data_IF_070449443212
#
_entry.id   IF_070449443212
#
_cell.length_a   1.000
_cell.length_b   1.000
_cell.length_c   1.000
_cell.angle_alpha   90.00
_cell.angle_beta   90.00
_cell.angle_gamma   90.00
#
_symmetry.space_group_name_H-M   'P 1'
#
loop_
_entity.id
_entity.type
_entity.pdbx_description
1 polymer ?
#
# COMPACT_ATOMS: atom_id res chain seq x y z
N UNK A 1 41.04 66.75 -16.88
CA UNK A 1 41.40 65.55 -16.08
C UNK A 1 40.71 64.57 -16.54
N UNK A 2 41.95 63.34 -16.59
CA UNK A 2 41.49 62.86 -16.81
C UNK A 2 41.27 61.18 -15.31
N UNK A 3 40.00 61.10 -15.23
CA UNK A 3 39.84 60.23 -13.93
C UNK A 3 39.83 58.92 -14.35
N UNK A 4 41.05 57.65 -14.15
CA UNK A 4 41.09 56.53 -13.87
C UNK A 4 39.98 56.67 -13.10
N UNK A 5 39.30 54.95 -12.92
CA UNK A 5 38.95 54.35 -11.94
C UNK A 5 38.03 52.68 -12.52
N UNK A 6 39.31 51.92 -12.47
CA UNK A 6 39.00 50.55 -12.36
C UNK A 6 38.49 50.20 -11.12
N UNK A 7 37.37 49.15 -11.09
CA UNK A 7 36.39 48.72 -10.77
C UNK A 7 35.53 47.12 -10.99
N UNK A 8 36.37 46.26 -11.29
CA UNK A 8 35.51 45.12 -11.65
C UNK A 8 35.24 44.26 -10.23
N UNK A 9 33.68 44.61 -10.16
CA UNK A 9 32.92 43.81 -9.04
C UNK A 9 32.02 42.73 -9.51
N UNK A 10 32.47 41.92 -10.01
CA UNK A 10 31.49 40.36 -10.10
C UNK A 10 30.64 40.04 -9.26
N UNK A 11 29.80 40.36 -9.23
CA UNK A 11 28.61 40.32 -8.72
C UNK A 11 27.49 38.72 -9.29
N UNK A 12 27.87 37.71 -7.94
CA UNK A 12 26.73 36.74 -8.92
C UNK A 12 25.16 36.83 -7.48
N UNK A 13 24.62 36.84 -8.26
CA UNK A 13 23.11 36.15 -8.06
C UNK A 13 21.78 36.30 -8.77
N UNK A 14 21.42 35.25 -9.22
CA UNK A 14 20.75 35.17 -10.28
C UNK A 14 18.65 35.53 -9.62
N UNK A 15 18.30 36.00 -10.09
CA UNK A 15 16.98 36.91 -9.07
C UNK A 15 15.80 35.61 -10.07
N UNK A 16 15.11 35.24 -8.83
CA UNK A 16 14.03 35.06 -8.75
C UNK A 16 13.36 33.37 -9.44
N UNK A 17 12.72 32.86 -9.29
CA UNK A 17 11.33 32.02 -9.33
C UNK A 17 10.40 32.18 -10.45
N UNK A 18 10.44 31.32 -11.08
CA UNK A 18 9.44 30.78 -11.61
C UNK A 18 8.56 29.07 -11.17
N UNK A 19 7.56 29.71 -10.17
CA UNK A 19 7.01 28.65 -9.33
C UNK A 19 5.93 28.15 -10.10
N UNK A 20 5.69 27.09 -10.99
CA UNK A 20 5.07 25.55 -11.50
C UNK A 20 5.62 24.34 -10.88
N UNK A 21 5.25 23.69 -9.84
CA UNK A 21 4.31 23.02 -9.07
C UNK A 21 3.08 22.78 -9.96
N UNK A 22 2.93 21.32 -10.00
CA UNK A 22 2.00 20.60 -10.45
C UNK A 22 2.52 19.01 -10.35
N UNK A 23 1.69 18.06 -8.90
CA UNK A 23 1.82 17.29 -8.83
C UNK A 23 2.68 16.19 -9.08
N UNK A 24 3.34 15.75 -8.05
CA UNK A 24 3.49 15.07 -6.92
C UNK A 24 2.46 13.98 -7.28
N UNK A 25 2.87 12.82 -7.85
CA UNK A 25 2.74 11.22 -7.95
C UNK A 25 3.39 10.54 -6.84
N UNK A 26 3.25 11.32 -5.68
CA UNK A 26 3.52 10.88 -4.12
C UNK A 26 2.01 10.17 -3.02
N UNK A 27 1.42 9.31 -3.22
CA UNK A 27 0.35 8.66 -2.01
C UNK A 27 -0.19 7.32 -2.65
N UNK A 28 0.71 6.65 -2.77
CA UNK A 28 -0.40 5.05 -2.46
C UNK A 28 0.81 4.93 -0.86
N UNK A 29 0.82 5.53 0.00
CA UNK A 29 1.50 5.19 1.40
C UNK A 29 0.20 4.71 2.25
N UNK A 30 0.12 4.10 2.61
CA UNK A 30 -0.69 3.24 3.60
C UNK A 30 -0.31 3.78 5.09
N UNK A 31 -0.98 4.93 5.71
CA UNK A 31 -0.69 5.70 6.34
C UNK A 31 -1.77 4.87 7.83
N UNK A 32 -0.84 4.25 8.60
CA UNK A 32 -0.83 4.78 10.36
C UNK A 32 -0.39 2.92 10.69
N UNK A 33 0.68 3.28 11.66
CA UNK A 33 0.58 2.80 13.01
C UNK A 33 1.36 1.12 13.06
N UNK A 34 1.15 0.37 12.26
CA UNK A 34 0.64 -0.89 12.54
C UNK A 34 1.16 -1.68 10.74
N UNK A 35 2.18 -2.06 11.03
CA UNK A 35 2.75 -2.68 9.36
C UNK A 35 1.46 -3.57 9.08
N UNK A 36 0.74 -3.19 8.57
CA UNK A 36 -0.62 -3.81 7.60
C UNK A 36 0.01 -5.29 7.11
N UNK A 37 0.49 -6.33 7.11
CA UNK A 37 0.79 -6.98 6.57
C UNK A 37 0.09 -7.37 5.24
N UNK A 38 0.65 -7.33 4.23
CA UNK A 38 0.20 -7.21 2.62
C UNK A 38 -0.11 -8.91 2.36
N UNK A 39 -1.37 -8.84 1.91
CA UNK A 39 -2.49 -9.66 1.23
C UNK A 39 -1.53 -11.42 1.38
N UNK A 40 -0.59 -10.79 0.47
CA UNK A 40 0.27 -12.05 -0.24
C UNK A 40 0.89 -12.61 0.93
N UNK A 41 1.66 -11.90 2.12
CA UNK A 41 2.36 -12.30 2.99
C UNK A 41 1.12 -12.65 3.96
N UNK A 42 -0.14 -12.61 3.99
CA UNK A 42 -1.45 -12.89 4.72
C UNK A 42 -1.49 -14.59 4.40
N UNK A 43 -1.48 -15.01 3.30
CA UNK A 43 -1.96 -15.97 2.22
C UNK A 43 -0.62 -16.83 2.45
N UNK A 44 0.71 -15.95 2.66
CA UNK A 44 1.81 -17.67 3.13
C UNK A 44 1.77 -18.07 4.20
N UNK A 45 1.47 -16.90 5.28
CA UNK A 45 1.47 -17.39 6.55
C UNK A 45 0.33 -18.56 6.80
N UNK A 46 -1.04 -18.25 6.34
CA UNK A 46 -1.95 -19.41 6.34
C UNK A 46 -1.11 -21.03 5.93
N UNK A 47 -0.58 -20.62 4.30
CA UNK A 47 -0.02 -22.00 4.21
C UNK A 47 0.65 -22.56 4.96
N UNK A 48 1.77 -22.20 5.90
CA UNK A 48 2.42 -22.66 6.83
C UNK A 48 1.99 -22.90 7.64
N UNK A 49 0.55 -22.29 8.43
CA UNK A 49 0.19 -22.67 9.38
C UNK A 49 -1.00 -23.89 8.99
N UNK A 50 -1.42 -24.74 7.59
CA UNK A 50 -1.88 -25.28 7.54
C UNK A 50 -0.99 -26.58 7.35
N UNK A 51 0.01 -26.02 6.77
CA UNK A 51 1.11 -27.38 6.91
C UNK A 51 1.50 -28.01 7.90
N UNK A 52 1.74 -27.11 9.25
CA UNK A 52 1.83 -27.26 10.49
C UNK A 52 1.08 -27.65 11.01
N UNK A 53 -0.74 -28.05 10.94
CA UNK A 53 -1.44 -28.36 11.20
C UNK A 53 -1.65 -29.59 10.78
N UNK A 54 -1.60 -29.51 9.25
CA UNK A 54 -1.34 -31.22 8.86
C UNK A 54 -0.13 -32.17 8.75
N UNK A 55 0.70 -31.96 9.21
CA UNK A 55 1.94 -32.83 9.86
C UNK A 55 1.87 -33.52 11.26
N UNK A 56 0.62 -32.60 12.32
CA UNK A 56 0.28 -34.22 13.13
C UNK A 56 0.95 -33.81 14.12
N UNK A 57 1.70 -33.04 13.92
CA UNK A 57 3.28 -32.76 15.52
C UNK A 57 3.02 -31.75 16.27
N UNK A 58 1.88 -31.34 16.26
CA UNK A 58 1.33 -29.99 17.32
C UNK A 58 0.57 -30.32 18.13
N UNK A 59 0.76 -30.50 19.43
CA UNK A 59 -0.01 -30.94 20.57
C UNK A 59 -1.40 -29.63 20.51
N UNK A 60 -2.56 -29.72 21.05
CA UNK A 60 -3.68 -29.37 21.09
C UNK A 60 -3.76 -28.04 21.75
N UNK A 61 -3.00 -27.91 22.21
CA UNK A 61 -3.19 -26.06 22.46
C UNK A 61 -2.01 -25.02 21.55
N UNK A 62 -0.58 -25.82 21.15
CA UNK A 62 -0.82 -25.22 19.64
C UNK A 62 -1.15 -25.42 18.64
N UNK A 63 -2.27 -26.17 18.39
CA UNK A 63 -2.94 -26.41 17.34
C UNK A 63 -4.15 -25.27 17.79
N UNK A 64 -4.48 -25.08 18.50
CA UNK A 64 -5.60 -23.97 18.96
C UNK A 64 -4.78 -22.53 18.71
N UNK A 65 -3.62 -22.20 18.96
CA UNK A 65 -2.59 -21.04 18.88
C UNK A 65 -2.69 -20.90 17.64
N UNK A 66 -2.41 -21.69 16.47
CA UNK A 66 -2.26 -21.98 15.59
C UNK A 66 -3.36 -21.76 14.58
N UNK A 67 -4.59 -21.58 14.89
CA UNK A 67 -5.81 -22.16 14.62
C UNK A 67 -6.01 -20.45 14.73
N UNK A 68 -6.32 -19.72 15.73
CA UNK A 68 -6.93 -18.33 16.39
C UNK A 68 -5.67 -17.50 15.75
N UNK A 69 -4.59 -17.96 15.26
CA UNK A 69 -3.52 -17.11 14.60
C UNK A 69 -4.13 -16.89 12.56
N UNK A 70 -4.54 -18.42 12.14
CA UNK A 70 -5.13 -18.19 11.15
C UNK A 70 -6.32 -17.52 10.72
N UNK A 71 -7.67 -17.93 11.88
CA UNK A 71 -8.36 -16.76 11.73
C UNK A 71 -8.25 -15.17 11.56
N UNK A 72 -7.56 -14.56 12.54
CA UNK A 72 -7.04 -13.30 12.83
C UNK A 72 -6.48 -13.22 10.99
N UNK A 73 -5.28 -13.66 11.05
CA UNK A 73 -5.40 -13.69 9.15
C UNK A 73 -6.35 -13.73 8.12
N UNK A 74 -6.96 -14.26 7.96
CA UNK A 74 -8.42 -14.51 7.03
C UNK A 74 -9.06 -12.72 7.58
N UNK A 75 -9.63 -12.74 8.67
CA UNK A 75 -10.35 -11.43 9.02
C UNK A 75 -9.61 -10.23 8.27
N UNK A 76 -7.85 -10.20 8.86
CA UNK A 76 -7.60 -9.19 8.43
C UNK A 76 -7.36 -9.15 6.41
N UNK A 77 -7.06 -10.21 5.80
CA UNK A 77 -7.40 -10.05 4.75
C UNK A 77 -9.05 -9.74 4.25
N UNK A 78 -9.72 -10.36 4.76
CA UNK A 78 -10.79 -9.59 4.46
C UNK A 78 -10.95 -8.15 4.28
N UNK A 79 -10.44 -7.67 5.19
CA UNK A 79 -10.24 -6.05 5.56
C UNK A 79 -9.80 -5.45 4.85
N UNK A 80 -8.54 -6.10 3.35
CA UNK A 80 -7.84 -5.64 3.26
C UNK A 80 -8.31 -5.35 1.53
N UNK A 81 -9.09 -6.77 1.38
CA UNK A 81 -9.65 -7.05 0.12
C UNK A 81 -10.86 -6.18 0.27
N UNK A 82 -11.36 -5.79 0.79
CA UNK A 82 -12.83 -4.95 1.37
C UNK A 82 -12.33 -3.34 0.85
N UNK A 83 -11.58 -2.80 1.61
CA UNK A 83 -10.43 -1.74 1.20
C UNK A 83 -10.44 -1.29 -0.39
N UNK A 84 -9.84 -2.46 -1.03
CA UNK A 84 -8.99 -2.49 -2.28
C UNK A 84 -10.53 -2.39 -3.38
N UNK A 85 -11.94 -2.83 -2.87
CA UNK A 85 -12.66 -3.04 -3.89
C UNK A 85 -13.47 -1.48 -3.48
N UNK A 86 -13.61 -0.88 -2.36
CA UNK A 86 -13.83 0.39 -2.12
C UNK A 86 -13.14 1.16 -2.88
N UNK A 87 -11.77 1.31 -2.72
CA UNK A 87 -10.84 1.98 -3.72
C UNK A 87 -11.39 1.71 -5.20
N UNK A 88 -11.53 0.68 -5.93
CA UNK A 88 -11.47 0.64 -6.83
C UNK A 88 -13.25 1.20 -7.30
N UNK A 89 -14.72 1.17 -6.62
CA UNK A 89 -15.34 1.65 -6.62
C UNK A 89 -15.74 3.26 -7.28
N UNK A 90 -14.20 3.78 -5.85
CA UNK A 90 -14.29 5.14 -5.76
C UNK A 90 -13.87 5.50 -7.64
N UNK A 91 -12.47 4.67 -7.37
CA UNK A 91 -11.94 4.95 -8.84
C UNK A 91 -13.05 4.95 -10.36
N UNK A 92 -14.02 4.03 -10.73
CA UNK A 92 -14.69 3.61 -11.58
C UNK A 92 -15.98 3.80 -11.80
N UNK A 93 -16.22 4.95 -10.76
CA UNK A 93 -17.35 6.04 -10.50
C UNK A 93 -18.37 5.16 -10.58
N UNK A 94 -19.79 5.58 -10.05
CA UNK A 94 -21.31 4.74 -10.16
C UNK A 94 -21.87 3.80 -11.23
N UNK A 95 -21.77 5.14 -12.22
CA UNK A 95 -22.17 4.32 -13.64
C UNK A 95 -21.32 3.08 -14.15
N UNK A 96 -20.08 3.32 -13.72
CA UNK A 96 -18.93 1.75 -14.53
C UNK A 96 -19.18 0.95 -12.99
N UNK A 97 -19.27 1.05 -12.12
CA UNK A 97 -19.41 0.31 -11.29
C UNK A 97 -20.55 -0.67 -11.02
N UNK A 98 -21.65 -0.42 -11.75
CA UNK A 98 -23.23 -1.10 -11.85
C UNK A 98 -22.62 -2.06 -12.55
N UNK A 99 -21.64 -2.38 -13.41
CA UNK A 99 -21.41 -3.04 -14.31
C UNK A 99 -20.06 -4.47 -14.09
N UNK A 100 -19.66 -3.90 -12.94
CA UNK A 100 -19.05 -5.01 -12.04
C UNK A 100 -19.66 -5.85 -11.93
N UNK A 101 -19.40 -6.83 -12.33
CA UNK A 101 -20.31 -8.37 -12.01
C UNK A 101 -19.34 -9.01 -11.27
N UNK A 102 -20.29 -9.79 -10.09
CA UNK A 102 -18.76 -10.32 -9.22
C UNK A 102 -17.98 -11.60 -10.46
N UNK A 103 -17.24 -12.33 -9.79
CA UNK A 103 -16.14 -12.50 -10.25
C UNK A 103 -16.79 -14.27 -10.24
N UNK A 104 -17.06 -14.27 -11.30
CA UNK A 104 -17.29 -16.08 -11.44
C UNK A 104 -15.63 -17.09 -11.22
N UNK A 105 -15.68 -17.44 -10.10
CA UNK A 105 -14.70 -18.40 -10.08
C UNK A 105 -15.04 -19.54 -10.58
N UNK A 106 -14.10 -20.13 -12.33
CA UNK A 106 -14.40 -20.44 -12.73
C UNK A 106 -14.24 -22.27 -12.57
N UNK A 107 -14.71 -22.86 -11.62
CA UNK A 107 -14.64 -24.01 -10.69
C UNK A 107 -14.82 -24.90 -11.73
N UNK A 108 -13.90 -25.57 -11.82
CA UNK A 108 -13.41 -27.13 -12.53
C UNK A 108 -12.87 -27.38 -11.47
#
# INVERSE_FOLDING_TARGET
MRDSGSGGGGGPVSRTGKKCADSAGAADQPADGDQELTLEVRLRRLDEIIAALEGGGADLERGLALFEEGVRHIRQAEGLLARAELRVHELVGDSEARELRPFEDGGE
#
